data_IF_533427377260
#
_entry.id   IF_533427377260
#
_cell.length_a   1.000
_cell.length_b   1.000
_cell.length_c   1.000
_cell.angle_alpha   90.00
_cell.angle_beta   90.00
_cell.angle_gamma   90.00
#
_symmetry.space_group_name_H-M   'P 1'
#
loop_
_entity.id
_entity.type
_entity.pdbx_description
1 polymer ?
#
# COMPACT_ATOMS: atom_id res chain seq x y z
N UNK A 1 2.75 11.37 -27.88
CA UNK A 1 2.91 9.97 -27.46
C UNK A 1 3.96 9.72 -26.10
N UNK A 2 3.49 9.39 -25.16
CA UNK A 2 4.24 9.27 -23.92
C UNK A 2 5.00 7.94 -24.41
N UNK A 3 6.19 8.24 -24.55
CA UNK A 3 7.06 6.37 -24.27
C UNK A 3 6.95 6.00 -22.85
N UNK A 4 5.93 4.90 -23.24
CA UNK A 4 5.92 4.06 -22.32
C UNK A 4 7.75 3.16 -22.07
N UNK A 5 8.61 3.56 -20.95
CA UNK A 5 9.43 2.86 -21.09
C UNK A 5 9.51 1.04 -20.65
N UNK A 6 9.41 0.17 -21.17
CA UNK A 6 9.06 -0.92 -21.30
C UNK A 6 9.88 -1.83 -20.71
N UNK A 7 10.88 -0.79 -20.07
CA UNK A 7 11.78 -1.60 -18.87
C UNK A 7 11.80 -1.59 -17.74
N UNK A 8 10.30 -0.83 -17.62
CA UNK A 8 9.48 -0.62 -16.00
C UNK A 8 7.88 -1.45 -16.04
N UNK A 9 8.00 -2.89 -16.26
CA UNK A 9 7.25 -3.77 -16.33
C UNK A 9 7.19 -4.66 -14.81
N UNK A 10 6.34 -4.31 -14.17
CA UNK A 10 6.76 -5.17 -12.29
C UNK A 10 6.82 -6.73 -12.71
N UNK A 11 7.77 -7.17 -11.86
CA UNK A 11 7.40 -8.50 -11.72
C UNK A 11 6.77 -9.17 -10.76
N UNK A 12 6.98 -8.54 -9.72
CA UNK A 12 5.59 -8.87 -8.45
C UNK A 12 4.54 -7.49 -8.52
N UNK A 13 3.41 -8.58 -8.01
CA UNK A 13 2.34 -7.54 -7.15
C UNK A 13 2.42 -7.13 -6.31
N UNK A 14 2.36 -6.37 -6.10
CA UNK A 14 2.28 -5.09 -4.17
C UNK A 14 0.94 -4.93 -3.87
N UNK A 15 1.06 -4.72 -2.64
CA UNK A 15 -0.52 -4.69 -2.02
C UNK A 15 -0.31 -4.21 -0.12
N UNK A 16 -1.02 -4.40 0.31
CA UNK A 16 -0.91 -4.72 1.43
C UNK A 16 -1.85 -5.81 2.22
N UNK A 17 -1.83 -5.99 3.70
CA UNK A 17 -2.06 -6.97 4.53
C UNK A 17 -3.77 -6.34 4.95
N UNK A 18 -4.43 -6.78 4.43
CA UNK A 18 -6.35 -6.42 5.35
C UNK A 18 -6.08 -6.78 6.34
N UNK A 19 -5.90 -7.80 6.89
CA UNK A 19 -6.16 -8.37 8.35
C UNK A 19 -5.43 -7.64 9.46
N UNK A 20 -4.53 -7.02 9.08
CA UNK A 20 -3.88 -5.97 9.70
C UNK A 20 -4.78 -4.56 10.23
N UNK A 21 -5.49 -4.38 8.73
CA UNK A 21 -6.26 -3.03 9.20
C UNK A 21 -8.09 -3.47 9.42
N UNK A 22 -8.17 -4.50 9.75
CA UNK A 22 -9.54 -4.53 10.03
C UNK A 22 -9.61 -5.90 11.32
N UNK A 23 -8.62 -5.68 11.44
CA UNK A 23 -8.46 -7.15 12.33
C UNK A 23 -8.88 -8.65 12.10
N UNK A 24 -8.34 -10.12 12.62
CA UNK A 24 -8.59 -10.98 11.86
C UNK A 24 -10.24 -11.40 12.03
N UNK A 25 -10.34 -12.01 11.01
CA UNK A 25 -11.92 -12.15 10.83
C UNK A 25 -11.92 -13.58 11.44
N UNK A 26 -12.83 -13.72 12.21
CA UNK A 26 -13.07 -15.30 12.56
C UNK A 26 -13.30 -16.21 11.87
N UNK A 27 -13.61 -16.37 10.68
CA UNK A 27 -13.18 -17.05 9.72
C UNK A 27 -11.66 -17.25 9.65
N UNK A 28 -11.35 -18.58 9.46
CA UNK A 28 -10.32 -19.48 9.29
C UNK A 28 -9.47 -18.60 7.69
N UNK A 29 -8.14 -18.53 7.88
CA UNK A 29 -7.20 -18.48 7.25
C UNK A 29 -7.48 -17.99 5.72
N UNK A 30 -8.02 -16.82 5.34
CA UNK A 30 -8.14 -15.33 4.70
C UNK A 30 -7.10 -14.68 4.87
N UNK A 31 -6.20 -14.86 4.69
CA UNK A 31 -5.22 -13.18 4.71
C UNK A 31 -5.53 -13.01 3.58
N UNK A 32 -6.42 -11.45 3.63
CA UNK A 32 -7.01 -10.85 2.66
C UNK A 32 -6.26 -9.66 1.73
N UNK A 33 -5.27 -10.19 0.93
CA UNK A 33 -4.44 -9.30 0.35
C UNK A 33 -4.90 -7.99 -0.29
N UNK A 34 -4.88 -6.81 -0.18
CA UNK A 34 -5.73 -5.96 -1.17
C UNK A 34 -4.62 -5.66 -2.50
N UNK A 35 -4.62 -5.94 -3.35
CA UNK A 35 -3.27 -5.57 -4.16
C UNK A 35 -3.42 -3.80 -4.71
N UNK A 36 -2.36 -3.58 -4.74
CA UNK A 36 -2.57 -2.06 -5.35
C UNK A 36 -1.95 -1.30 -6.55
N UNK A 37 -1.07 -2.57 -7.21
CA UNK A 37 -0.87 -3.01 -8.15
C UNK A 37 -0.11 -4.72 -8.40
N UNK A 38 -0.76 -4.85 -9.88
CA UNK A 38 -0.41 -6.15 -10.22
C UNK A 38 0.70 -6.55 -10.98
N UNK A 39 1.42 -7.61 -10.86
CA UNK A 39 2.65 -8.11 -11.84
C UNK A 39 1.93 -7.98 -13.07
N UNK A 40 3.06 -7.98 -14.39
CA UNK A 40 2.87 -7.24 -15.61
C UNK A 40 2.34 -5.94 -15.98
N UNK A 41 2.02 -5.28 -14.61
CA UNK A 41 1.72 -3.75 -15.13
C UNK A 41 3.13 -3.04 -15.36
N UNK A 42 3.41 -2.46 -16.68
CA UNK A 42 3.69 -1.42 -17.13
C UNK A 42 3.76 0.36 -16.55
N UNK A 43 4.63 0.51 -15.79
CA UNK A 43 4.80 1.50 -14.89
C UNK A 43 5.35 2.71 -15.42
N UNK A 44 4.95 4.01 -15.25
CA UNK A 44 5.89 5.45 -15.38
C UNK A 44 6.67 6.01 -14.57
N UNK A 45 7.49 6.90 -14.54
CA UNK A 45 8.15 7.24 -13.51
C UNK A 45 7.29 8.13 -12.66
N UNK A 46 7.22 8.42 -10.90
CA UNK A 46 6.60 8.55 -10.17
C UNK A 46 5.35 8.16 -10.05
N UNK A 47 4.85 7.01 -10.96
CA UNK A 47 3.64 6.86 -11.12
C UNK A 47 2.62 6.68 -9.86
N UNK A 48 1.36 6.69 -9.47
CA UNK A 48 1.25 6.02 -7.94
C UNK A 48 0.02 5.35 -8.14
N UNK A 49 -0.19 4.79 -7.02
CA UNK A 49 -1.57 3.68 -7.01
C UNK A 49 -1.93 3.94 -5.70
N UNK A 50 -2.87 4.32 -5.55
CA UNK A 50 -3.92 4.84 -4.44
C UNK A 50 -5.19 4.19 -4.05
N UNK A 51 -5.80 3.94 -2.69
CA UNK A 51 -6.85 3.63 -2.17
C UNK A 51 -7.42 4.66 -1.11
N UNK A 52 -8.64 4.77 -0.42
CA UNK A 52 -9.06 5.18 0.53
C UNK A 52 -9.26 4.16 1.77
N UNK A 53 -8.70 4.69 2.48
CA UNK A 53 -8.90 3.76 4.16
C UNK A 53 -9.56 4.23 4.94
N UNK A 54 -10.52 3.86 5.61
CA UNK A 54 -11.44 4.21 6.56
C UNK A 54 -11.07 3.42 7.83
N UNK A 55 -10.75 4.04 8.93
CA UNK A 55 -9.85 4.14 10.07
C UNK A 55 -11.41 3.50 11.20
N UNK A 56 -11.51 2.81 11.76
CA UNK A 56 -12.42 2.49 13.16
C UNK A 56 -12.82 3.61 13.75
N UNK A 57 -13.46 3.91 14.22
CA UNK A 57 -14.25 4.72 15.09
C UNK A 57 -12.90 5.03 16.42
N UNK A 58 -12.78 6.25 16.86
CA UNK A 58 -11.53 5.70 17.86
C UNK A 58 -10.16 5.62 17.20
N UNK A 59 -9.98 4.89 16.22
CA UNK A 59 -8.67 4.28 16.16
C UNK A 59 -7.56 5.72 16.12
N UNK A 60 -6.36 5.45 16.85
CA UNK A 60 -5.46 6.55 17.52
C UNK A 60 -4.42 6.18 16.21
N UNK A 61 -4.16 5.09 15.07
CA UNK A 61 -2.75 5.02 14.82
C UNK A 61 -3.22 3.97 13.78
N UNK A 62 -2.21 3.51 12.54
CA UNK A 62 -2.22 2.69 11.73
C UNK A 62 -1.13 1.93 11.20
N UNK A 63 -0.68 0.70 10.81
CA UNK A 63 0.25 0.18 10.70
C UNK A 63 -0.14 -0.13 8.79
N UNK A 64 0.32 0.40 7.80
CA UNK A 64 0.20 -0.68 6.16
C UNK A 64 1.29 -1.23 6.35
N UNK A 65 1.26 -2.45 6.60
CA UNK A 65 2.21 -3.54 5.77
C UNK A 65 2.34 -3.46 4.66
N UNK A 66 3.48 -3.46 4.25
CA UNK A 66 3.50 -3.44 2.38
C UNK A 66 4.02 -4.81 1.92
N UNK A 67 3.39 -5.48 0.82
CA UNK A 67 3.86 -7.09 0.86
C UNK A 67 4.33 -6.65 -0.58
N UNK A 68 5.06 -7.81 -1.30
CA UNK A 68 5.21 -8.05 -2.67
C UNK A 68 5.44 -9.64 -2.86
N UNK A 69 4.70 -9.86 -4.22
CA UNK A 69 4.47 -12.01 -4.32
C UNK A 69 4.33 -11.58 -5.59
N UNK A 70 5.15 -12.92 -6.36
CA UNK A 70 4.99 -13.80 -7.58
C UNK A 70 4.02 -13.87 -8.04
N UNK A 71 2.73 -14.32 -7.10
CA UNK A 71 1.47 -14.95 -7.51
C UNK A 71 0.91 -14.03 -7.54
N UNK A 72 -0.22 -14.36 -8.36
CA UNK A 72 -1.44 -13.62 -9.13
C UNK A 72 -2.50 -13.82 -8.16
N UNK A 73 -2.72 -15.09 -8.07
CA UNK A 73 -3.62 -15.44 -7.02
C UNK A 73 -2.95 -15.47 -5.06
N UNK A 74 -3.54 -14.15 -4.58
CA UNK A 74 -3.31 -13.60 -3.48
C UNK A 74 -3.88 -14.14 -2.33
N UNK A 75 -3.52 -16.06 -1.83
CA UNK A 75 -3.93 -15.95 -0.86
C UNK A 75 -2.88 -16.47 0.48
N UNK A 76 -1.79 -15.64 -0.19
CA UNK A 76 -0.63 -15.25 1.23
C UNK A 76 0.15 -14.12 0.62
N UNK A 77 0.74 -13.08 1.66
CA UNK A 77 1.51 -12.29 1.64
C UNK A 77 2.57 -12.63 1.73
N UNK A 78 3.58 -13.28 0.14
CA UNK A 78 5.10 -13.57 0.28
C UNK A 78 6.09 -13.02 1.07
N UNK A 79 6.57 -11.35 0.65
CA UNK A 79 7.43 -11.24 1.40
C UNK A 79 7.12 -9.48 1.61
N UNK A 80 7.10 -9.23 3.21
CA UNK A 80 7.19 -7.56 3.62
C UNK A 80 8.21 -7.34 2.96
N UNK A 81 7.60 -5.83 2.21
CA UNK A 81 8.79 -4.53 1.91
C UNK A 81 9.08 -3.94 2.79
N UNK A 82 7.86 -3.45 3.75
CA UNK A 82 8.35 -2.33 5.31
C UNK A 82 6.72 -2.04 5.44
N UNK A 83 6.70 -1.25 6.71
CA UNK A 83 5.47 -1.13 7.26
C UNK A 83 5.53 0.33 7.39
N UNK A 84 4.98 1.52 7.24
CA UNK A 84 4.43 2.58 6.66
C UNK A 84 3.31 2.66 8.72
N UNK A 85 3.82 3.44 9.28
CA UNK A 85 3.62 3.89 10.68
C UNK A 85 2.64 5.09 10.81
N UNK A 86 1.15 5.62 11.41
CA UNK A 86 0.69 6.51 10.87
C UNK A 86 0.14 6.57 12.48
N UNK A 87 0.15 7.90 12.92
CA UNK A 87 -0.88 8.91 13.81
C UNK A 87 -2.43 9.04 13.76
N UNK A 88 -3.05 9.30 14.20
CA UNK A 88 -4.30 9.77 13.70
C UNK A 88 -4.83 10.67 14.59
N UNK A 89 -4.60 11.39 15.11
CA UNK A 89 -5.47 12.52 15.71
C UNK A 89 -6.09 13.52 16.44
N UNK A 90 -7.18 12.79 14.88
CA UNK A 90 -8.49 13.45 15.10
C UNK A 90 -9.61 11.96 15.34
N UNK A 91 -9.65 11.71 16.60
CA UNK A 91 -10.11 10.33 17.01
C UNK A 91 -11.37 10.56 16.88
N UNK A 92 -11.82 11.79 17.22
CA UNK A 92 -13.06 12.14 17.50
C UNK A 92 -13.96 12.82 16.38
N UNK A 93 -13.63 12.65 15.29
CA UNK A 93 -14.20 13.06 13.62
C UNK A 93 -14.87 11.54 13.37
N UNK A 94 -16.16 11.74 12.61
CA UNK A 94 -16.84 10.66 12.00
C UNK A 94 -16.31 10.86 10.59
N UNK A 95 -16.19 9.82 9.99
CA UNK A 95 -15.91 9.56 8.83
C UNK A 95 -14.40 9.96 8.01
N UNK A 96 -13.64 9.57 8.75
CA UNK A 96 -12.06 9.98 8.71
C UNK A 96 -11.81 9.29 7.30
N UNK A 97 -10.69 9.54 6.29
CA UNK A 97 -10.59 8.93 5.26
C UNK A 97 -9.15 9.05 5.15
N UNK A 98 -8.36 8.02 4.48
CA UNK A 98 -6.80 8.58 4.84
C UNK A 98 -6.44 7.48 3.47
N UNK A 99 -6.71 8.73 2.48
CA UNK A 99 -5.52 8.33 1.29
C UNK A 99 -4.33 7.50 1.11
N UNK A 100 -4.04 6.05 1.10
CA UNK A 100 -2.80 5.30 0.83
C UNK A 100 -2.13 4.78 -0.31
N UNK A 101 -1.10 5.44 -0.42
CA UNK A 101 -0.34 5.11 -2.01
C UNK A 101 0.86 4.48 -2.01
N UNK A 102 1.04 3.76 -3.14
CA UNK A 102 2.71 3.60 -3.21
C UNK A 102 2.85 4.72 -5.09
N UNK A 103 3.89 5.00 -4.39
CA UNK A 103 4.63 6.50 -5.50
C UNK A 103 5.77 5.68 -6.16
N UNK A 104 6.03 4.89 -7.27
CA UNK A 104 6.74 4.46 -8.02
C UNK A 104 8.16 5.49 -8.59
N UNK A 105 9.11 5.87 -7.72
CA UNK A 105 10.09 6.48 -8.31
C UNK A 105 11.68 5.72 -8.57
N UNK A 106 12.46 6.49 -9.28
CA UNK A 106 13.63 6.41 -9.52
C UNK A 106 14.32 5.40 -8.68
N UNK A 107 14.50 5.46 -7.37
CA UNK A 107 15.12 4.78 -6.73
C UNK A 107 14.30 3.73 -5.42
N UNK A 108 13.22 3.82 -5.70
CA UNK A 108 12.18 2.88 -4.58
C UNK A 108 11.03 3.32 -4.93
N UNK A 109 10.30 2.81 -3.85
CA UNK A 109 8.78 2.82 -3.80
C UNK A 109 8.39 3.71 -2.51
N UNK A 110 7.96 4.96 -2.97
CA UNK A 110 7.56 5.95 -1.43
C UNK A 110 5.77 5.39 -1.08
N UNK A 111 5.84 5.03 -0.15
CA UNK A 111 4.52 4.46 1.17
C UNK A 111 4.38 5.62 1.57
N UNK A 112 3.13 6.17 1.18
CA UNK A 112 2.30 7.45 1.64
C UNK A 112 0.84 7.43 2.20
N UNK A 113 0.58 8.38 3.69
CA UNK A 113 -0.73 8.17 4.11
C UNK A 113 -1.08 9.34 4.07
N UNK A 114 -2.02 9.77 3.29
CA UNK A 114 -2.84 11.63 3.44
C UNK A 114 -4.17 11.35 4.30
N UNK A 115 -3.94 11.96 5.25
CA UNK A 115 -5.34 12.67 6.35
C UNK A 115 -6.01 13.48 5.44
N UNK A 116 -7.14 13.33 4.61
CA UNK A 116 -8.04 13.96 4.41
C UNK A 116 -8.65 14.97 4.74
N UNK A 117 -8.66 14.42 6.27
CA UNK A 117 -9.47 15.50 6.79
C UNK A 117 -8.60 16.65 7.46
N UNK A 118 -7.63 16.63 8.25
CA UNK A 118 -6.36 17.65 9.16
C UNK A 118 -5.10 17.62 7.69
N UNK A 119 -5.26 17.35 6.44
CA UNK A 119 -3.93 16.95 5.84
C UNK A 119 -2.66 16.67 6.24
N UNK A 120 -2.80 15.87 7.30
CA UNK A 120 -1.71 15.19 7.60
C UNK A 120 -1.11 14.35 7.26
N UNK A 121 0.22 14.69 6.68
CA UNK A 121 1.02 13.21 5.21
C UNK A 121 2.04 12.64 5.93
N UNK A 122 1.97 10.66 6.10
CA UNK A 122 3.04 10.72 6.77
C UNK A 122 3.61 9.84 5.09
N UNK A 123 4.95 9.67 5.59
CA UNK A 123 5.51 8.46 3.87
C UNK A 123 6.89 7.93 4.51
N UNK A 124 7.23 7.09 3.85
CA UNK A 124 8.14 6.77 3.74
C UNK A 124 8.53 5.93 2.19
N UNK A 125 10.52 5.77 2.20
CA UNK A 125 10.74 5.06 1.03
C UNK A 125 11.53 4.02 1.35
N UNK A 126 11.12 2.93 0.27
CA UNK A 126 12.02 1.51 0.30
C UNK A 126 12.11 1.66 -1.08
N UNK A 127 13.63 0.95 -0.60
CA UNK A 127 14.48 0.48 -2.25
C UNK A 127 13.74 -0.46 -2.77
N UNK A 128 13.90 -0.99 -3.99
CA UNK A 128 13.27 -1.51 -4.63
C UNK A 128 13.75 -3.20 -4.19
N UNK A 129 12.84 -4.06 -4.28
CA UNK A 129 13.05 -5.54 -4.53
C UNK A 129 14.00 -5.62 -5.26
N UNK A 130 15.07 -6.44 -5.20
CA UNK A 130 16.12 -7.19 -6.24
C UNK A 130 15.30 -7.29 -7.25
N UNK A 131 15.61 -7.12 -8.65
CA UNK A 131 14.77 -7.32 -10.12
C UNK A 131 13.45 -7.11 -10.01
N UNK A 132 13.05 -5.86 -9.23
CA UNK A 132 11.51 -5.85 -9.73
C UNK A 132 10.60 -5.20 -10.93
N UNK A 133 11.81 -4.93 -12.07
CA UNK A 133 11.40 -4.59 -12.53
C UNK A 133 12.14 -5.67 -14.03
#
# INVERSE_FOLDING_TARGET
MKNIDSSRVLKYTLGIDVDSLYGKSNDVEIHRFLALVNRGTAIELDQTFSFNFEPEFNQKSENFAIYYTKNNNVQHCEVLLGVLKIILPDVYFYNRSINFGLTFGQKGITAFARNELNGQNHMTTFCYPNNVF
#
